data_IF_069324139858
#
_entry.id   IF_069324139858
#
_cell.length_a   1.000
_cell.length_b   1.000
_cell.length_c   1.000
_cell.angle_alpha   90.00
_cell.angle_beta   90.00
_cell.angle_gamma   90.00
#
_symmetry.space_group_name_H-M   'P 1'
#
loop_
_entity.id
_entity.type
_entity.pdbx_description
1 polymer ?
#
# COMPACT_ATOMS: atom_id res chain seq x y z
N UNK A 1 21.02 1.27 -28.30
CA UNK A 1 20.07 1.99 -27.48
C UNK A 1 19.55 2.78 -27.65
N UNK A 2 17.99 2.55 -28.08
CA UNK A 2 17.24 3.49 -29.04
C UNK A 2 16.00 3.12 -29.82
N UNK A 3 14.79 2.92 -28.66
CA UNK A 3 13.65 2.74 -29.35
C UNK A 3 12.90 3.74 -29.43
N UNK A 4 13.40 4.09 -30.87
CA UNK A 4 12.39 5.31 -31.77
C UNK A 4 10.68 4.69 -32.00
N UNK A 5 9.88 5.78 -31.45
CA UNK A 5 8.73 6.24 -31.52
C UNK A 5 7.62 5.65 -32.26
N UNK A 6 6.72 4.94 -31.73
CA UNK A 6 6.19 3.91 -32.97
C UNK A 6 5.28 5.62 -33.82
N UNK A 7 4.92 5.14 -34.92
CA UNK A 7 4.41 5.35 -36.22
C UNK A 7 3.30 5.41 -36.34
N UNK A 8 2.64 6.61 -35.48
CA UNK A 8 1.07 6.67 -35.48
C UNK A 8 0.16 6.75 -36.50
N UNK A 9 0.63 6.69 -38.33
CA UNK A 9 -0.02 7.28 -39.35
C UNK A 9 -0.38 6.46 -40.17
N UNK A 10 0.23 5.17 -39.73
CA UNK A 10 0.13 3.59 -40.55
C UNK A 10 -1.57 3.28 -40.09
N UNK A 11 -2.05 3.73 -38.17
CA UNK A 11 -3.31 2.78 -37.85
C UNK A 11 -4.06 3.49 -38.41
N UNK A 12 -4.32 4.83 -39.03
CA UNK A 12 -5.08 5.82 -39.43
C UNK A 12 -5.69 5.69 -40.86
N UNK A 13 -4.87 5.05 -41.22
CA UNK A 13 -5.13 4.65 -43.29
C UNK A 13 -5.87 3.62 -43.43
N UNK A 14 -5.99 2.52 -42.34
CA UNK A 14 -6.44 0.96 -42.39
C UNK A 14 -7.85 0.83 -41.73
N UNK A 15 -8.52 1.81 -40.98
CA UNK A 15 -9.71 2.02 -40.63
C UNK A 15 -10.50 3.06 -39.84
N UNK A 16 -11.08 3.88 -40.89
CA UNK A 16 -11.38 5.71 -40.84
C UNK A 16 -12.66 5.11 -39.35
N UNK A 17 -13.08 4.16 -39.47
CA UNK A 17 -13.99 4.01 -38.03
C UNK A 17 -13.11 4.15 -36.57
N UNK A 18 -12.01 3.98 -36.79
CA UNK A 18 -11.79 3.95 -35.15
C UNK A 18 -12.22 5.43 -33.96
N UNK A 19 -12.96 6.32 -34.89
CA UNK A 19 -13.18 7.44 -34.10
C UNK A 19 -14.94 7.34 -33.94
N UNK A 20 -15.51 6.65 -34.83
CA UNK A 20 -16.82 6.49 -34.87
C UNK A 20 -18.00 5.40 -33.93
N UNK A 21 -18.12 5.92 -33.00
CA UNK A 21 -19.39 5.41 -32.29
C UNK A 21 -19.51 4.19 -31.10
N UNK A 22 -19.45 5.11 -29.97
CA UNK A 22 -20.22 3.70 -28.68
C UNK A 22 -19.55 2.88 -27.89
N UNK A 23 -19.26 3.63 -26.57
CA UNK A 23 -19.39 2.85 -25.66
C UNK A 23 -17.58 2.08 -25.79
N UNK A 24 -16.54 2.75 -25.66
CA UNK A 24 -15.28 1.92 -25.20
C UNK A 24 -15.14 2.44 -23.43
N UNK A 25 -16.80 1.23 -22.83
CA UNK A 25 -16.47 0.75 -21.83
C UNK A 25 -15.36 0.25 -21.90
N UNK A 26 -13.85 0.72 -22.09
CA UNK A 26 -12.49 -0.16 -21.46
C UNK A 26 -13.20 -1.13 -20.26
N UNK A 27 -13.29 -2.89 -20.70
CA UNK A 27 -13.61 -3.63 -20.28
C UNK A 27 -11.79 -3.31 -19.30
N UNK A 28 -11.88 -2.71 -18.48
CA UNK A 28 -10.92 -2.90 -17.33
C UNK A 28 -11.26 -3.90 -16.48
N UNK A 29 -10.74 -4.91 -16.94
CA UNK A 29 -10.59 -6.33 -15.66
C UNK A 29 -9.46 -6.12 -14.41
N UNK A 30 -9.78 -4.99 -14.22
CA UNK A 30 -9.49 -4.51 -12.93
C UNK A 30 -10.25 -4.26 -11.54
N UNK A 31 -11.26 -4.57 -12.33
CA UNK A 31 -12.37 -4.47 -11.05
C UNK A 31 -12.27 -5.43 -10.04
N UNK A 32 -11.36 -6.12 -9.72
CA UNK A 32 -10.72 -7.15 -8.35
C UNK A 32 -9.61 -6.40 -7.36
N UNK A 33 -8.77 -6.09 -8.62
CA UNK A 33 -7.46 -4.93 -7.31
C UNK A 33 -8.27 -4.20 -7.23
N UNK A 34 -7.70 -3.43 -5.50
CA UNK A 34 -8.46 -2.60 -4.78
C UNK A 34 -7.17 -1.92 -3.90
N UNK A 35 -7.15 -0.61 -3.64
CA UNK A 35 -6.50 0.25 -2.90
C UNK A 35 -7.24 0.51 -1.42
N UNK A 36 -6.70 0.01 -0.46
CA UNK A 36 -6.64 0.48 1.14
C UNK A 36 -5.85 1.33 1.10
N UNK A 37 -6.03 2.97 2.06
CA UNK A 37 -5.09 3.69 2.48
C UNK A 37 -5.73 3.68 4.38
N UNK A 38 -4.69 3.60 5.06
CA UNK A 38 -5.25 3.60 6.50
C UNK A 38 -4.24 4.51 7.14
N UNK A 39 -4.39 5.46 8.22
CA UNK A 39 -3.85 6.49 8.63
C UNK A 39 -4.73 6.67 10.32
N UNK A 40 -3.82 7.13 11.09
CA UNK A 40 -4.08 7.29 12.45
C UNK A 40 -2.80 7.17 13.16
N UNK A 41 -3.14 8.12 14.14
CA UNK A 41 -1.99 8.82 14.97
C UNK A 41 -1.96 7.88 16.11
N UNK A 42 -0.75 8.10 17.21
CA UNK A 42 -0.19 7.18 17.94
C UNK A 42 1.30 6.36 18.17
N UNK A 43 1.42 6.05 18.91
CA UNK A 43 3.08 4.97 18.63
C UNK A 43 2.09 3.54 18.32
N UNK A 44 2.86 2.50 17.83
CA UNK A 44 2.53 1.39 17.72
C UNK A 44 3.30 0.05 18.77
N UNK A 45 2.78 -0.96 19.31
CA UNK A 45 3.39 -1.68 19.72
C UNK A 45 4.26 -3.42 18.74
N UNK A 46 5.51 -2.84 18.37
CA UNK A 46 6.91 -3.21 17.67
C UNK A 46 6.29 -4.93 17.84
N UNK A 47 6.35 -5.73 18.86
CA UNK A 47 5.40 -7.13 19.01
C UNK A 47 4.06 -7.47 18.23
N UNK A 48 3.11 -6.30 18.76
CA UNK A 48 2.20 -6.75 18.04
C UNK A 48 1.83 -6.41 16.91
N UNK A 49 2.10 -5.54 16.40
CA UNK A 49 2.66 -5.32 15.18
C UNK A 49 3.06 -6.23 14.00
N UNK A 50 4.09 -6.62 14.36
CA UNK A 50 4.95 -7.97 14.18
C UNK A 50 4.06 -9.32 13.88
N UNK A 51 3.49 -9.71 15.08
CA UNK A 51 2.47 -10.69 15.01
C UNK A 51 0.82 -10.87 14.21
N UNK A 52 0.73 -9.50 13.74
CA UNK A 52 -0.35 -8.51 12.86
C UNK A 52 -0.15 -9.18 11.69
N UNK A 53 0.95 -8.94 11.00
CA UNK A 53 1.94 -8.94 9.89
C UNK A 53 1.88 -10.13 9.40
N UNK A 54 2.53 -11.09 10.71
CA UNK A 54 2.80 -12.56 10.04
C UNK A 54 1.47 -13.11 9.58
N UNK A 55 -0.03 -13.14 10.78
CA UNK A 55 -1.06 -13.50 10.16
C UNK A 55 -1.42 -13.09 9.15
N UNK A 56 -1.48 -11.67 8.75
CA UNK A 56 -2.33 -11.07 7.81
C UNK A 56 -1.32 -11.70 6.25
N UNK A 57 0.10 -11.90 6.20
CA UNK A 57 0.48 -12.62 5.21
C UNK A 57 0.18 -13.69 5.15
N UNK A 58 0.19 -14.78 6.41
CA UNK A 58 -0.28 -16.01 6.22
C UNK A 58 -1.25 -16.54 5.40
N UNK A 59 -2.33 -15.83 6.05
CA UNK A 59 -3.39 -15.40 5.25
C UNK A 59 -3.92 -14.85 4.33
N UNK A 60 -3.15 -13.99 3.96
CA UNK A 60 -3.77 -13.11 2.93
C UNK A 60 -2.32 -12.76 1.71
N UNK A 61 -1.25 -13.70 1.88
CA UNK A 61 -0.56 -13.22 1.18
C UNK A 61 -0.61 -13.10 -0.64
N UNK A 62 -1.71 -14.12 -0.71
CA UNK A 62 -1.56 -14.41 -2.40
C UNK A 62 -2.35 -12.99 -3.16
N UNK A 63 -3.55 -12.29 -2.32
CA UNK A 63 -4.00 -11.65 -2.32
C UNK A 63 -3.64 -9.98 -2.00
N UNK A 64 -2.32 -9.84 -1.30
CA UNK A 64 -1.70 -8.80 -1.36
C UNK A 64 -0.46 -8.56 -2.46
N UNK A 65 -0.26 -7.58 -3.32
CA UNK A 65 0.06 -7.15 -4.09
C UNK A 65 1.46 -6.39 -3.68
N UNK A 66 0.97 -5.72 -3.22
CA UNK A 66 1.88 -4.85 -2.54
C UNK A 66 1.31 -3.90 -1.24
N UNK A 67 2.38 -4.25 -0.41
CA UNK A 67 2.07 -3.09 0.98
C UNK A 67 3.19 -2.25 0.76
N UNK A 68 2.99 -1.07 2.17
CA UNK A 68 3.73 -0.24 1.87
C UNK A 68 3.44 0.53 3.21
N UNK A 69 4.33 0.91 4.57
CA UNK A 69 3.66 1.55 5.56
C UNK A 69 5.15 2.30 6.35
N UNK A 70 4.54 3.47 6.68
CA UNK A 70 4.84 4.21 7.67
C UNK A 70 4.51 4.10 9.38
N UNK A 71 5.56 4.10 10.30
CA UNK A 71 5.19 3.75 11.40
C UNK A 71 6.13 4.48 12.27
N UNK A 72 5.23 4.94 13.78
CA UNK A 72 6.00 5.46 14.87
C UNK A 72 5.89 3.57 15.36
N UNK A 73 6.86 3.33 16.70
CA UNK A 73 6.93 2.18 17.87
C UNK A 73 7.01 2.99 18.92
N UNK A 74 6.39 2.65 19.91
CA UNK A 74 7.31 3.01 21.09
C UNK A 74 7.86 2.48 21.76
N UNK A 75 9.27 3.37 22.45
CA UNK A 75 10.65 3.08 22.83
C UNK A 75 11.61 3.34 21.84
N UNK A 76 10.99 3.97 20.11
CA UNK A 76 12.28 4.45 19.37
C UNK A 76 12.62 5.35 19.40
N UNK A 77 12.17 6.33 20.18
CA UNK A 77 12.54 8.07 20.28
C UNK A 77 12.16 8.79 18.72
N UNK A 78 12.98 9.06 18.13
CA UNK A 78 12.66 10.34 16.55
C UNK A 78 12.84 9.13 15.93
N UNK A 79 13.02 7.45 16.11
CA UNK A 79 13.29 6.96 14.60
C UNK A 79 11.77 6.58 13.89
N UNK A 80 11.47 7.40 13.00
CA UNK A 80 10.92 7.24 11.75
C UNK A 80 10.92 5.59 11.30
N UNK A 81 9.80 4.53 11.11
CA UNK A 81 10.37 3.22 10.34
C UNK A 81 8.97 3.35 9.23
N UNK A 82 10.01 2.33 7.97
CA UNK A 82 9.13 2.28 6.37
C UNK A 82 9.20 0.45 6.46
N UNK A 83 7.89 0.32 6.03
CA UNK A 83 8.50 -1.17 5.37
C UNK A 83 8.16 -0.95 3.93
N UNK A 84 8.30 -1.62 2.70
CA UNK A 84 7.51 -2.00 1.62
C UNK A 84 7.71 -3.66 1.59
N UNK A 85 6.21 -4.06 1.22
CA UNK A 85 6.24 -5.58 0.79
C UNK A 85 5.61 -5.45 -1.34
N UNK A 86 6.55 -6.55 -1.61
CA UNK A 86 5.64 -7.22 -2.39
C UNK A 86 5.76 -8.90 -2.42
N UNK A 87 4.88 -8.89 -2.89
CA UNK A 87 4.09 -10.41 -2.37
C UNK A 87 4.68 -11.12 -1.10
N UNK A 88 5.59 -12.33 -1.03
CA UNK A 88 6.48 -12.30 0.24
C UNK A 88 7.85 -11.97 0.61
N UNK A 89 7.74 -11.07 -0.12
CA UNK A 89 9.38 -9.76 0.30
C UNK A 89 8.91 -8.67 0.97
N UNK A 90 9.16 -8.92 2.10
CA UNK A 90 8.84 -7.53 3.02
C UNK A 90 10.44 -7.03 3.33
N UNK A 91 11.21 -5.78 3.03
CA UNK A 91 11.64 -4.85 3.63
C UNK A 91 11.14 -3.89 4.72
N UNK A 92 11.64 -3.71 5.60
CA UNK A 92 11.63 -3.27 6.97
C UNK A 92 12.77 -2.41 7.39
N UNK A 93 12.66 -1.40 7.72
CA UNK A 93 13.95 -0.85 8.57
C UNK A 93 13.84 0.92 8.82
N UNK A 94 14.74 1.10 9.50
CA UNK A 94 14.08 2.92 9.54
C UNK A 94 14.52 3.81 8.35
N UNK A 95 13.48 5.01 8.20
CA UNK A 95 13.62 5.62 7.22
C UNK A 95 14.66 6.52 7.07
N UNK A 96 15.32 7.33 6.12
CA UNK A 96 15.98 8.30 5.69
C UNK A 96 15.95 9.06 6.95
N UNK A 97 14.84 9.63 6.91
CA UNK A 97 14.78 10.93 8.06
C UNK A 97 14.03 10.72 9.43
N UNK A 98 14.22 10.87 10.44
CA UNK A 98 13.40 10.88 11.94
C UNK A 98 12.70 11.51 11.49
N UNK A 99 11.54 11.31 12.78
CA UNK A 99 10.60 12.43 12.95
C UNK A 99 11.20 13.78 13.64
N UNK A 100 10.87 14.78 13.00
CA UNK A 100 10.98 16.45 13.49
C UNK A 100 11.06 16.29 14.88
N UNK A 101 11.42 17.44 15.40
CA UNK A 101 11.09 17.82 16.51
C UNK A 101 9.33 18.56 16.45
N UNK A 102 8.46 17.66 17.59
CA UNK A 102 7.17 18.14 17.23
C UNK A 102 6.42 17.37 16.29
N UNK A 103 6.63 17.55 15.24
CA UNK A 103 6.33 16.25 14.26
C UNK A 103 4.97 15.52 15.19
N UNK A 104 3.80 15.43 14.84
CA UNK A 104 3.15 14.40 14.66
C UNK A 104 3.51 13.03 14.20
N UNK A 105 3.32 11.76 15.67
CA UNK A 105 3.01 10.46 15.35
C UNK A 105 2.52 9.93 14.44
N UNK A 106 2.56 9.53 13.36
CA UNK A 106 1.64 9.25 12.50
C UNK A 106 1.97 7.78 12.14
N UNK A 107 1.21 6.90 11.68
CA UNK A 107 1.17 5.50 11.37
C UNK A 107 0.20 5.54 9.98
N UNK A 108 0.98 5.65 8.83
CA UNK A 108 0.29 5.39 7.40
C UNK A 108 0.55 3.79 6.44
N UNK A 109 -0.65 3.30 5.95
CA UNK A 109 -0.64 1.78 5.43
C UNK A 109 -1.27 2.17 4.34
N UNK A 110 -0.43 1.49 3.09
CA UNK A 110 -1.60 1.25 1.38
C UNK A 110 -0.94 -0.29 1.36
N UNK A 111 -2.59 -0.85 1.09
CA UNK A 111 -2.27 -2.28 1.07
C UNK A 111 -3.04 -2.24 -0.73
N UNK A 112 -2.39 -3.04 -1.34
CA UNK A 112 -2.68 -2.97 -2.85
C UNK A 112 -3.18 -4.43 -2.92
N UNK A 113 -4.64 -4.67 -3.73
CA UNK A 113 -4.34 -6.75 -3.92
C UNK A 113 -6.42 -6.79 -4.05
N UNK A 114 -6.31 -8.08 -3.79
CA UNK A 114 -7.67 -7.97 -4.12
C UNK A 114 -8.31 -8.69 -2.91
N UNK A 115 -9.48 -8.79 -2.74
CA UNK A 115 -10.55 -8.93 -1.59
C UNK A 115 -10.06 -8.10 0.19
N UNK A 116 -9.84 -7.00 -0.06
CA UNK A 116 -9.27 -6.46 0.74
C UNK A 116 -10.29 -5.43 1.78
N UNK A 117 -10.79 -6.08 2.60
CA UNK A 117 -11.51 -5.45 4.01
C UNK A 117 -10.97 -4.19 4.72
N UNK A 118 -11.43 -3.09 4.69
CA UNK A 118 -11.02 -2.22 4.90
C UNK A 118 -11.08 -2.26 6.43
N UNK A 119 -12.10 -2.56 6.64
CA UNK A 119 -12.34 -2.05 8.24
C UNK A 119 -11.92 -3.04 8.85
N UNK A 120 -11.36 -4.60 8.68
CA UNK A 120 -10.61 -5.70 8.95
C UNK A 120 -9.42 -5.24 9.69
N UNK A 121 -8.80 -4.68 8.12
CA UNK A 121 -7.33 -4.13 8.34
C UNK A 121 -7.10 -3.08 9.25
N UNK A 122 -7.81 -2.28 9.64
CA UNK A 122 -8.11 -0.92 10.30
C UNK A 122 -8.40 -1.40 11.88
N UNK A 123 -9.21 -2.47 11.93
CA UNK A 123 -9.50 -2.35 13.26
C UNK A 123 -7.87 -3.16 14.20
N UNK A 124 -7.33 -4.55 12.84
CA UNK A 124 -5.92 -5.30 12.98
C UNK A 124 -5.30 -4.19 13.59
N UNK A 125 -4.97 -3.37 12.92
CA UNK A 125 -3.69 -2.18 12.88
C UNK A 125 -4.02 -1.36 14.16
N UNK A 126 -5.07 -1.04 14.33
CA UNK A 126 -5.62 -0.18 15.82
C UNK A 126 -5.35 -0.79 17.11
N UNK A 127 -5.53 -1.98 16.95
CA UNK A 127 -4.96 -3.23 17.96
C UNK A 127 -3.56 -3.14 18.26
N UNK A 128 -3.04 -2.46 17.59
CA UNK A 128 -1.45 -2.86 17.61
C UNK A 128 -1.35 -1.66 18.52
N UNK A 129 -2.08 -0.44 18.04
CA UNK A 129 -1.84 0.62 18.83
C UNK A 129 -1.21 0.27 20.06
N UNK A 130 -0.04 1.14 20.75
CA UNK A 130 0.74 1.31 22.30
C UNK A 130 -0.69 1.99 23.02
N UNK A 131 -1.09 1.41 23.83
CA UNK A 131 -1.98 1.68 24.90
C UNK A 131 -0.99 2.03 26.50
N UNK A 132 -1.06 2.98 26.70
CA UNK A 132 0.04 2.85 28.40
C UNK A 132 -1.17 2.32 29.26
N UNK A 133 -0.41 1.20 29.84
CA UNK A 133 -1.39 0.48 30.88
C UNK A 133 -1.22 1.57 32.08
N UNK A 134 -2.72 2.06 32.44
CA UNK A 134 -2.28 3.17 33.53
C UNK A 134 -2.72 2.63 34.45
#
# INVERSE_FOLDING_TARGET
MGLNSFNMESILSYDPSFFESEEDKKIHNLELVQSVGIKFEGNLHAQWFNMFMMDLLRERAADLYRTKGLLSFHGQGNTKFVFQGVHEQINFGPAKNPWAEGETRLNKFVFIGKNLDRAELTKGLMECLYKEEA
#
